data_IF_692488616046
#
_entry.id   IF_692488616046
#
_cell.length_a   1.000
_cell.length_b   1.000
_cell.length_c   1.000
_cell.angle_alpha   90.00
_cell.angle_beta   90.00
_cell.angle_gamma   90.00
#
_symmetry.space_group_name_H-M   'P 1'
#
loop_
_entity.id
_entity.type
_entity.pdbx_description
1 polymer ?
#
# COMPACT_ATOMS: atom_id res chain seq x y z
N UNK A 1 -6.88 -6.78 -17.27
CA UNK A 1 -7.20 -6.82 -15.87
C UNK A 1 -6.94 -7.93 -14.67
N UNK A 2 -6.28 -7.87 -13.56
CA UNK A 2 -5.31 -7.85 -13.07
C UNK A 2 -5.86 -8.09 -11.50
N UNK A 3 -6.33 -9.11 -10.39
CA UNK A 3 -6.76 -8.42 -9.19
C UNK A 3 -5.82 -8.72 -7.95
N UNK A 4 -4.73 -7.27 -7.62
CA UNK A 4 -4.30 -7.34 -6.67
C UNK A 4 -4.61 -7.21 -5.32
N UNK A 5 -5.55 -7.62 -4.92
CA UNK A 5 -6.44 -7.57 -3.91
C UNK A 5 -5.86 -8.89 -2.84
N UNK A 6 -5.14 -8.93 -1.53
CA UNK A 6 -4.66 -10.12 -0.98
C UNK A 6 -5.87 -10.94 -0.91
N UNK A 7 -5.68 -12.21 -1.46
CA UNK A 7 -6.40 -13.04 -1.21
C UNK A 7 -6.00 -14.05 0.07
N UNK A 8 -7.56 -14.36 1.04
CA UNK A 8 -7.63 -14.50 2.15
C UNK A 8 -8.27 -15.44 2.20
N UNK A 9 -8.19 -17.01 2.74
CA UNK A 9 -8.96 -18.16 2.72
C UNK A 9 -9.72 -17.95 3.90
N UNK A 10 -10.74 -18.36 4.07
CA UNK A 10 -11.38 -18.50 5.28
C UNK A 10 -10.92 -19.06 6.57
N UNK A 11 -10.16 -19.96 6.74
CA UNK A 11 -8.97 -20.71 7.69
C UNK A 11 -7.61 -20.07 7.83
N UNK A 12 -7.45 -18.90 7.25
CA UNK A 12 -6.46 -18.17 7.27
C UNK A 12 -5.92 -17.67 8.85
N UNK A 13 -4.71 -18.08 9.31
CA UNK A 13 -4.60 -17.61 10.87
C UNK A 13 -4.98 -15.89 11.53
N UNK A 14 -4.51 -15.02 10.35
CA UNK A 14 -5.41 -13.86 10.58
C UNK A 14 -6.97 -13.84 10.90
N UNK A 15 -7.72 -14.53 10.72
CA UNK A 15 -8.88 -14.47 11.39
C UNK A 15 -8.66 -14.85 13.37
N UNK A 16 -7.87 -15.65 13.40
CA UNK A 16 -7.61 -15.96 15.17
C UNK A 16 -7.21 -15.13 15.25
N UNK A 17 -6.29 -14.20 14.72
CA UNK A 17 -5.58 -13.14 15.37
C UNK A 17 -6.51 -11.97 15.75
N UNK A 18 -7.57 -11.44 14.70
CA UNK A 18 -8.86 -10.96 14.54
C UNK A 18 -9.56 -10.81 15.83
N UNK A 19 -10.34 -12.26 16.42
CA UNK A 19 -10.92 -12.64 17.19
C UNK A 19 -10.08 -12.54 18.68
N UNK A 20 -8.84 -12.66 18.92
CA UNK A 20 -8.00 -12.22 20.06
C UNK A 20 -8.39 -10.57 20.36
N UNK A 21 -8.07 -9.58 19.33
CA UNK A 21 -8.40 -8.52 19.74
C UNK A 21 -10.08 -7.74 20.09
N UNK A 22 -9.83 -7.00 21.32
CA UNK A 22 -10.55 -6.21 21.69
C UNK A 22 -11.90 -5.68 21.10
N UNK A 23 -11.05 -4.77 20.07
CA UNK A 23 -12.20 -4.03 18.88
C UNK A 23 -12.44 -4.35 17.44
N UNK A 24 -12.89 -5.99 17.45
CA UNK A 24 -12.35 -6.34 15.90
C UNK A 24 -12.89 -5.49 14.74
N UNK A 25 -14.15 -4.96 15.02
CA UNK A 25 -15.04 -4.29 13.96
C UNK A 25 -13.90 -3.16 13.42
N UNK A 26 -12.82 -2.82 14.41
CA UNK A 26 -12.08 -1.57 14.50
C UNK A 26 -11.24 -2.42 13.49
N UNK A 27 -10.31 -3.52 14.17
CA UNK A 27 -9.07 -4.11 13.66
C UNK A 27 -9.48 -4.32 12.35
N UNK A 28 -10.93 -5.15 11.91
CA UNK A 28 -10.86 -5.86 10.68
C UNK A 28 -10.60 -4.91 9.83
N UNK A 29 -10.63 -3.56 9.65
CA UNK A 29 -10.56 -2.47 8.37
C UNK A 29 -9.08 -2.74 7.86
N UNK A 30 -7.50 -3.35 8.82
CA UNK A 30 -6.30 -3.19 8.83
C UNK A 30 -6.35 -4.89 8.33
N UNK A 31 -6.92 -5.65 7.71
CA UNK A 31 -6.96 -7.23 7.18
C UNK A 31 -6.67 -7.04 6.10
N UNK A 32 -5.97 -7.97 5.25
CA UNK A 32 -5.78 -8.21 4.01
C UNK A 32 -5.27 -6.36 3.66
N UNK A 33 -5.85 -6.33 1.92
CA UNK A 33 -5.68 -5.23 1.45
C UNK A 33 -6.44 -4.01 1.92
N UNK A 34 -5.38 -2.72 2.46
CA UNK A 34 -6.29 -2.01 3.41
C UNK A 34 -5.90 -0.43 2.76
N UNK A 35 -6.52 0.65 3.36
CA UNK A 35 -6.16 1.74 3.57
C UNK A 35 -5.82 2.10 4.66
N UNK A 36 -5.16 2.57 5.11
CA UNK A 36 -4.77 3.82 6.45
C UNK A 36 -5.05 4.95 6.51
N UNK A 37 -6.25 5.07 7.29
CA UNK A 37 -6.55 6.74 7.63
C UNK A 37 -7.31 7.34 8.90
N UNK A 38 -6.08 7.30 9.56
CA UNK A 38 -6.02 7.57 11.11
C UNK A 38 -6.58 9.07 11.72
N UNK A 39 -6.70 9.78 10.59
CA UNK A 39 -6.89 11.12 10.78
C UNK A 39 -8.33 11.04 9.97
N UNK A 40 -8.96 10.06 10.01
CA UNK A 40 -10.50 9.69 9.07
C UNK A 40 -11.04 10.56 8.15
N UNK A 41 -10.29 11.09 7.41
CA UNK A 41 -10.11 11.67 6.17
C UNK A 41 -10.99 11.27 5.39
N UNK A 42 -11.85 11.89 4.47
CA UNK A 42 -12.52 11.59 3.09
C UNK A 42 -11.49 11.31 2.24
N UNK A 43 -10.96 10.06 1.30
CA UNK A 43 -10.64 9.75 -0.02
C UNK A 43 -11.63 10.84 -0.98
N UNK A 44 -11.16 11.32 -1.98
CA UNK A 44 -11.96 12.04 -2.93
C UNK A 44 -12.07 10.65 -3.98
N UNK A 45 -13.62 10.69 -4.03
CA UNK A 45 -14.48 9.72 -5.31
C UNK A 45 -13.92 9.36 -6.26
N UNK A 46 -12.74 10.82 -6.91
CA UNK A 46 -12.56 10.27 -8.46
C UNK A 46 -10.83 10.21 -8.26
N UNK A 47 -10.54 9.71 -6.91
CA UNK A 47 -9.71 8.54 -6.85
C UNK A 47 -9.74 6.98 -6.99
N UNK A 48 -11.21 6.66 -7.38
CA UNK A 48 -11.34 5.73 -7.61
C UNK A 48 -10.39 4.81 -8.81
N UNK A 49 -10.25 5.75 -9.95
CA UNK A 49 -9.62 5.60 -11.29
C UNK A 49 -8.02 6.38 -11.36
N UNK A 50 -7.05 5.62 -11.03
CA UNK A 50 -5.64 6.18 -11.66
C UNK A 50 -4.67 5.63 -12.17
N UNK A 51 -3.95 6.19 -12.56
CA UNK A 51 -2.42 5.73 -13.40
C UNK A 51 -1.75 5.24 -12.13
N UNK A 52 -1.44 3.91 -12.93
CA UNK A 52 -0.77 2.97 -11.83
C UNK A 52 0.90 3.35 -12.39
N UNK A 53 1.84 3.36 -11.94
CA UNK A 53 3.10 3.22 -12.09
C UNK A 53 3.92 1.89 -11.35
N UNK A 54 4.17 1.06 -12.06
CA UNK A 54 5.09 -0.37 -11.04
C UNK A 54 6.50 0.21 -10.69
N UNK A 55 7.14 0.19 -9.38
CA UNK A 55 8.21 0.31 -9.02
C UNK A 55 8.54 -0.84 -8.18
N UNK A 56 10.02 -1.32 -9.59
CA UNK A 56 10.38 -2.70 -9.13
C UNK A 56 11.59 -2.51 -7.57
N UNK A 57 10.74 -2.98 -6.68
CA UNK A 57 11.94 -3.29 -5.53
C UNK A 57 12.12 -4.26 -4.86
N UNK A 58 12.12 -5.63 -6.10
CA UNK A 58 12.58 -6.88 -5.48
C UNK A 58 13.55 -7.16 -4.89
N UNK A 59 14.40 -6.69 -5.36
CA UNK A 59 16.49 -6.36 -4.88
C UNK A 59 16.46 -5.97 -3.69
N UNK A 60 15.59 -4.88 -3.28
CA UNK A 60 15.55 -4.42 -1.55
C UNK A 60 15.37 -5.29 -0.91
N UNK A 61 16.13 -6.10 0.34
CA UNK A 61 16.21 -6.25 1.86
C UNK A 61 15.80 -5.72 2.82
N UNK A 62 15.71 -6.12 4.05
CA UNK A 62 15.31 -5.37 5.36
C UNK A 62 16.57 -4.71 5.64
N UNK A 63 17.53 -4.28 5.03
CA UNK A 63 19.01 -3.77 5.74
C UNK A 63 18.92 -2.53 5.01
N UNK A 64 18.21 -1.88 3.90
CA UNK A 64 18.42 -0.39 3.62
C UNK A 64 17.10 -0.51 3.34
N UNK A 65 16.85 1.42 3.30
CA UNK A 65 15.96 1.70 2.89
C UNK A 65 15.34 1.75 1.14
N UNK A 66 14.28 1.65 0.67
CA UNK A 66 14.36 2.06 -0.83
C UNK A 66 14.44 3.65 -0.84
N UNK A 67 15.24 4.09 -1.97
CA UNK A 67 15.41 5.65 -2.09
C UNK A 67 15.13 6.21 -3.45
N UNK A 68 15.56 7.47 -3.37
CA UNK A 68 15.18 7.67 -4.44
C UNK A 68 15.42 7.56 -6.07
N UNK A 69 16.41 6.32 -5.72
CA UNK A 69 17.28 5.98 -7.60
C UNK A 69 16.07 4.92 -7.51
N UNK A 70 14.93 4.31 -7.34
CA UNK A 70 13.89 3.73 -7.98
C UNK A 70 13.07 4.48 -8.97
N UNK A 71 13.02 5.79 -8.31
CA UNK A 71 11.70 6.17 -9.43
C UNK A 71 12.94 7.18 -10.22
N UNK A 72 14.39 7.24 -10.52
CA UNK A 72 14.87 7.81 -11.42
C UNK A 72 14.57 7.42 -12.65
N UNK A 73 14.23 8.79 -13.55
CA UNK A 73 13.17 9.08 -15.09
C UNK A 73 12.31 8.31 -15.13
N UNK A 74 11.27 8.73 -13.78
CA UNK A 74 9.85 8.46 -13.59
C UNK A 74 9.29 9.57 -13.87
N UNK A 75 8.40 10.02 -15.00
CA UNK A 75 7.90 11.27 -15.03
C UNK A 75 6.64 11.16 -13.38
N UNK A 76 6.29 12.19 -12.97
CA UNK A 76 5.70 12.08 -11.87
C UNK A 76 5.16 13.42 -11.89
N UNK A 77 3.92 14.25 -12.59
CA UNK A 77 3.25 15.55 -12.52
C UNK A 77 2.94 15.74 -11.16
N UNK A 78 3.28 16.81 -10.84
CA UNK A 78 1.97 17.15 -9.95
C UNK A 78 0.96 17.59 -10.22
N UNK A 79 -0.28 17.09 -9.24
CA UNK A 79 -1.31 17.19 -9.84
C UNK A 79 -2.24 16.26 -10.38
N UNK A 80 -0.97 15.25 -10.94
CA UNK A 80 -1.88 13.81 -11.79
C UNK A 80 -2.36 13.22 -10.84
N UNK A 81 -3.58 12.18 -11.18
CA UNK A 81 -4.11 10.95 -10.90
C UNK A 81 -3.23 9.96 -10.48
N UNK A 82 -2.37 9.75 -9.84
CA UNK A 82 -0.96 8.77 -9.91
C UNK A 82 -1.37 7.53 -8.55
N UNK A 83 -1.31 6.74 -8.96
CA UNK A 83 -1.65 5.43 -7.47
C UNK A 83 0.03 5.07 -7.94
N UNK A 84 1.16 4.77 -6.83
CA UNK A 84 2.80 4.19 -7.30
C UNK A 84 2.20 2.85 -6.50
N UNK A 85 2.76 1.69 -7.32
CA UNK A 85 2.66 0.39 -6.88
C UNK A 85 4.33 0.17 -6.22
N UNK A 86 4.60 -0.08 -5.01
CA UNK A 86 6.12 -0.44 -4.81
C UNK A 86 5.88 -2.24 -4.58
N UNK A 87 6.93 -2.74 -5.31
CA UNK A 87 6.53 -4.44 -5.38
C UNK A 87 8.10 -4.59 -4.87
N UNK A 88 7.91 -5.30 -3.18
CA UNK A 88 8.78 -6.16 -2.80
C UNK A 88 9.35 -7.21 -3.12
N UNK A 89 8.26 -8.16 -3.92
CA UNK A 89 8.22 -9.67 -3.64
C UNK A 89 8.16 -10.40 -2.42
N UNK A 90 8.11 -9.70 -1.10
CA UNK A 90 7.97 -10.43 0.01
C UNK A 90 7.22 -11.63 0.29
N UNK A 91 5.72 -11.28 0.13
CA UNK A 91 5.09 -12.58 0.17
C UNK A 91 5.42 -13.76 -0.47
N UNK A 92 6.37 -13.70 -1.71
CA UNK A 92 7.12 -14.68 -2.00
C UNK A 92 8.02 -15.80 -0.97
N UNK A 93 8.20 -14.96 0.32
CA UNK A 93 9.27 -15.38 1.01
C UNK A 93 8.51 -15.64 1.90
N UNK A 94 7.63 -14.75 2.62
CA UNK A 94 6.81 -14.61 4.15
C UNK A 94 5.71 -15.07 3.94
N UNK A 95 4.52 -15.55 4.72
CA UNK A 95 3.32 -15.62 4.86
C UNK A 95 2.67 -14.71 5.31
N UNK A 96 1.76 -13.73 5.09
CA UNK A 96 0.94 -13.03 5.51
C UNK A 96 0.80 -12.98 6.79
N UNK A 97 0.68 -12.24 7.69
CA UNK A 97 0.87 -11.91 8.86
C UNK A 97 1.98 -12.36 10.35
N UNK A 98 2.75 -13.39 9.07
CA UNK A 98 3.95 -13.57 10.17
C UNK A 98 4.85 -12.55 10.53
N UNK A 99 5.50 -13.19 11.62
CA UNK A 99 6.55 -12.16 12.22
C UNK A 99 7.75 -11.42 11.71
N UNK A 100 7.83 -12.26 10.44
CA UNK A 100 9.05 -11.67 9.57
C UNK A 100 8.52 -10.81 8.34
N UNK A 101 6.62 -11.39 8.43
CA UNK A 101 6.13 -10.58 7.46
C UNK A 101 5.80 -8.65 7.54
N UNK A 102 5.60 -9.25 9.14
CA UNK A 102 5.19 -7.51 9.89
C UNK A 102 6.21 -6.95 10.04
N UNK A 103 7.20 -7.25 10.84
CA UNK A 103 8.37 -7.00 11.31
C UNK A 103 9.27 -6.24 10.57
N UNK A 104 9.81 -7.29 9.69
CA UNK A 104 10.88 -7.14 8.63
C UNK A 104 10.62 -7.22 6.89
N UNK A 105 9.85 -6.47 6.73
CA UNK A 105 9.87 -5.80 5.63
C UNK A 105 11.06 -4.71 4.90
N UNK A 106 10.58 -4.57 3.55
CA UNK A 106 11.43 -3.74 2.94
C UNK A 106 10.51 -2.00 3.73
N UNK A 107 11.45 -0.87 3.44
CA UNK A 107 10.99 0.47 4.09
C UNK A 107 11.03 1.62 2.96
N UNK A 108 10.04 2.26 2.51
CA UNK A 108 10.64 3.47 1.64
C UNK A 108 11.61 4.53 2.75
N UNK A 109 12.22 5.22 2.27
CA UNK A 109 13.37 6.43 2.73
C UNK A 109 12.41 7.43 2.83
N UNK A 110 12.55 8.21 3.74
CA UNK A 110 11.90 9.83 4.01
C UNK A 110 11.96 10.34 2.95
N UNK A 111 13.03 10.39 2.63
CA UNK A 111 13.24 11.40 1.03
C UNK A 111 12.32 11.01 0.38
N UNK A 112 12.00 9.62 -0.19
CA UNK A 112 11.03 9.32 -1.59
C UNK A 112 9.92 9.56 -0.97
N UNK A 113 9.08 9.22 0.45
CA UNK A 113 8.15 9.96 1.16
C UNK A 113 7.39 10.94 0.53
N UNK A 114 8.67 12.06 1.11
CA UNK A 114 8.31 13.78 1.07
C UNK A 114 8.34 13.92 -0.64
N UNK A 115 9.31 13.34 -1.37
CA UNK A 115 8.79 13.60 -3.24
C UNK A 115 7.59 13.12 -3.37
N UNK A 116 7.13 11.85 -3.16
CA UNK A 116 5.87 11.53 -3.03
C UNK A 116 4.47 12.03 -2.90
N UNK A 117 4.83 12.76 -1.70
CA UNK A 117 3.67 13.74 -1.08
C UNK A 117 3.73 14.91 -1.99
N UNK A 118 5.04 15.47 -2.17
CA UNK A 118 4.53 16.55 -2.86
C UNK A 118 4.44 16.76 -4.52
N UNK A 119 4.57 15.48 -5.34
CA UNK A 119 3.76 15.69 -5.72
C UNK A 119 2.47 15.08 -5.92
N UNK A 120 2.13 14.91 -4.69
CA UNK A 120 0.58 14.50 -4.59
C UNK A 120 -0.28 13.66 -5.23
N UNK A 121 0.53 12.50 -5.09
CA UNK A 121 0.31 11.28 -6.00
C UNK A 121 -0.94 10.97 -4.83
N UNK A 122 -2.13 10.20 -5.61
CA UNK A 122 -3.56 9.47 -5.14
C UNK A 122 -3.17 8.38 -3.84
N UNK A 123 -1.80 7.52 -4.23
CA UNK A 123 -1.76 6.50 -3.46
C UNK A 123 -0.01 6.08 -3.45
N UNK A 124 0.26 5.61 -2.24
CA UNK A 124 1.17 4.97 -2.12
C UNK A 124 0.77 3.50 -1.45
N UNK A 125 1.10 2.57 -2.63
CA UNK A 125 0.88 1.00 -2.51
C UNK A 125 1.82 0.20 -2.57
N UNK A 126 1.90 -0.85 -1.24
CA UNK A 126 3.32 -1.71 -0.98
C UNK A 126 2.77 -3.13 -1.08
N UNK A 127 3.32 -3.98 -1.67
CA UNK A 127 3.08 -5.49 -1.10
C UNK A 127 3.69 -6.05 -0.12
N UNK A 128 3.76 -4.91 1.19
CA UNK A 128 3.73 -5.68 2.65
C UNK A 128 3.04 -4.91 3.55
N UNK A 129 3.35 -5.01 4.69
CA UNK A 129 2.85 -4.63 5.80
C UNK A 129 3.46 -3.00 6.50
N UNK A 130 3.21 -2.54 5.57
CA UNK A 130 3.28 -0.78 5.17
C UNK A 130 4.90 -0.21 4.47
N UNK A 131 4.52 1.13 4.39
CA UNK A 131 5.60 1.64 3.82
C UNK A 131 7.28 2.60 4.87
N UNK A 132 6.84 1.98 6.17
CA UNK A 132 7.39 2.61 7.43
C UNK A 132 7.80 1.38 8.21
N UNK A 133 8.57 0.85 8.80
CA UNK A 133 8.58 0.15 10.50
C UNK A 133 7.95 0.50 11.82
N UNK A 134 7.34 -0.48 12.41
CA UNK A 134 7.79 -0.04 14.03
C UNK A 134 6.88 1.31 14.49
N UNK A 135 7.93 2.40 14.92
CA UNK A 135 7.20 3.69 15.62
C UNK A 135 7.19 4.29 14.74
N UNK A 136 7.85 3.94 13.24
CA UNK A 136 7.46 4.94 12.55
C UNK A 136 6.26 4.79 11.22
N UNK A 137 6.28 3.64 11.14
CA UNK A 137 4.25 2.94 10.19
C UNK A 137 3.28 4.10 10.70
N UNK A 138 2.66 3.94 11.23
CA UNK A 138 1.51 5.16 11.80
C UNK A 138 2.15 6.85 11.41
N UNK A 139 3.64 7.22 11.81
CA UNK A 139 3.90 8.25 11.28
C UNK A 139 3.69 8.61 9.99
N UNK A 140 4.17 7.56 9.16
CA UNK A 140 4.12 7.89 7.62
C UNK A 140 2.97 7.91 6.98
N UNK A 141 1.86 7.12 7.24
CA UNK A 141 0.30 7.14 7.17
C UNK A 141 -0.33 8.67 7.21
N UNK A 142 0.10 9.05 8.80
CA UNK A 142 -0.34 10.33 9.10
C UNK A 142 -0.09 11.25 8.16
N UNK A 143 0.44 11.10 8.02
CA UNK A 143 2.03 11.96 6.98
C UNK A 143 1.47 12.59 5.55
N UNK A 144 0.88 10.86 5.10
CA UNK A 144 0.78 10.61 3.83
C UNK A 144 -0.29 11.52 3.66
N UNK A 145 -1.46 10.67 4.93
CA UNK A 145 -3.29 11.45 4.58
C UNK A 145 -3.25 12.96 4.73
N UNK A 146 -2.49 13.36 5.72
CA UNK A 146 -2.15 15.13 5.84
C UNK A 146 -1.87 15.83 4.44
N UNK A 147 -1.43 14.58 3.94
CA UNK A 147 -1.42 15.69 1.77
C UNK A 147 -1.85 15.05 1.37
N UNK A 148 -3.48 14.36 1.36
CA UNK A 148 -4.44 13.62 0.32
C UNK A 148 -3.69 12.77 -0.19
N UNK A 149 -2.44 11.85 0.66
CA UNK A 149 -2.21 10.88 -0.46
C UNK A 149 -2.60 9.52 0.73
N UNK A 150 -2.71 8.45 0.03
CA UNK A 150 -3.46 7.40 1.42
C UNK A 150 -2.23 6.09 0.56
N UNK A 151 -2.32 5.12 1.49
CA UNK A 151 -1.00 4.23 2.26
C UNK A 151 -2.09 2.81 1.34
N UNK A 152 -1.64 1.99 0.61
CA UNK A 152 -2.84 0.65 0.53
C UNK A 152 -1.08 -0.14 0.97
N UNK A 153 -1.52 -0.77 1.96
CA UNK A 153 -0.96 -2.29 2.31
C UNK A 153 -1.29 -3.52 2.08
N UNK A 154 -0.14 -4.65 1.67
CA UNK A 154 -0.18 -5.65 1.56
C UNK A 154 -1.10 -5.80 0.58
N UNK A 155 -0.57 -5.27 -0.99
CA UNK A 155 -1.22 -5.87 -2.37
C UNK A 155 -0.22 -6.98 -2.66
N UNK A 156 -1.71 -7.83 -3.75
CA UNK A 156 -0.77 -8.87 -4.29
C UNK A 156 -0.47 -8.60 -5.47
N UNK A 157 1.10 -8.24 -6.04
CA UNK A 157 1.74 -7.89 -6.74
C UNK A 157 2.27 -8.57 -7.59
N UNK A 158 1.89 -10.01 -7.25
CA UNK A 158 2.75 -11.51 -8.16
C UNK A 158 2.24 -11.57 -9.20
N UNK A 159 1.18 -11.22 -9.56
CA UNK A 159 0.70 -11.45 -10.89
C UNK A 159 0.84 -9.98 -11.47
N UNK A 160 1.39 -9.19 -11.30
CA UNK A 160 2.07 -8.03 -12.30
C UNK A 160 3.32 -8.21 -12.96
N UNK A 161 3.30 -8.87 -14.14
CA UNK A 161 4.52 -8.84 -15.39
C UNK A 161 5.21 -7.47 -16.05
N UNK A 162 5.14 -6.42 -14.91
CA UNK A 162 5.24 -5.07 -15.78
C UNK A 162 6.91 -5.05 -14.88
N UNK A 163 7.50 -3.78 -16.68
CA UNK A 163 8.63 -3.57 -16.00
C UNK A 163 8.58 -1.95 -15.10
N UNK A 164 9.67 -2.07 -14.33
CA UNK A 164 9.79 -0.39 -13.18
C UNK A 164 9.53 0.35 -14.50
N UNK A 165 8.74 1.42 -14.12
CA UNK A 165 8.23 2.56 -14.49
C UNK A 165 6.76 2.56 -15.63
N UNK A 166 6.26 1.08 -15.93
CA UNK A 166 5.56 0.66 -16.57
C UNK A 166 4.18 1.02 -15.97
N UNK A 167 3.34 1.67 -16.82
CA UNK A 167 2.34 2.51 -16.84
C UNK A 167 1.21 1.87 -16.79
N UNK A 168 -0.25 1.68 -16.28
CA UNK A 168 -1.32 0.60 -16.41
C UNK A 168 -2.41 1.67 -15.56
N UNK A 169 -3.58 1.19 -15.76
CA UNK A 169 -5.04 1.75 -15.23
C UNK A 169 -5.09 1.24 -13.83
N UNK A 170 -5.44 1.52 -12.69
CA UNK A 170 -5.42 1.11 -11.66
C UNK A 170 -6.97 1.56 -11.14
N UNK A 171 -7.59 0.51 -10.57
CA UNK A 171 -9.28 0.87 -9.90
C UNK A 171 -9.07 0.31 -8.37
N UNK A 172 -9.12 1.20 -7.82
CA UNK A 172 -9.46 1.17 -6.46
C UNK A 172 -10.79 1.63 -5.62
N UNK A 173 -11.14 0.49 -5.17
CA UNK A 173 -12.66 0.76 -4.66
C UNK A 173 -12.48 0.53 -2.57
N UNK A 174 -13.05 1.56 -2.24
CA UNK A 174 -13.13 1.20 -0.82
C UNK A 174 -14.13 1.32 0.33
N UNK A 175 -14.64 0.47 0.83
CA UNK A 175 -15.69 1.10 1.88
C UNK A 175 -15.88 2.09 2.85
N UNK A 176 -16.22 3.37 3.03
CA UNK A 176 -16.23 4.48 3.76
C UNK A 176 -16.85 3.89 4.85
N UNK A 177 -16.10 4.35 6.47
CA UNK A 177 -16.22 3.75 7.70
C UNK A 177 -15.75 5.16 8.36
N UNK A 178 -16.55 5.97 8.94
CA UNK A 178 -16.20 7.19 9.25
C UNK A 178 -15.37 6.88 10.95
N UNK A 179 -15.21 5.90 11.28
CA UNK A 179 -14.67 5.78 12.89
C UNK A 179 -14.18 4.87 12.79
N UNK A 180 -13.39 4.06 11.83
CA UNK A 180 -12.70 2.99 11.19
C UNK A 180 -11.28 4.37 10.77
N UNK A 181 -9.74 3.50 11.70
CA UNK A 181 -8.70 3.67 11.29
C UNK A 181 -8.23 3.18 10.03
N UNK A 182 -8.55 1.99 9.44
CA UNK A 182 -8.19 1.04 8.53
C UNK A 182 -9.09 0.86 7.19
N UNK A 183 -9.50 1.22 5.90
CA UNK A 183 -10.41 0.70 5.27
C UNK A 183 -10.30 -0.53 4.27
N UNK A 184 -10.94 -1.39 4.79
CA UNK A 184 -10.87 -2.55 3.54
C UNK A 184 -10.91 -2.36 2.25
N UNK A 185 -10.20 -2.36 1.12
CA UNK A 185 -10.08 -2.33 0.09
C UNK A 185 -10.04 -3.30 -0.84
N UNK A 186 -10.32 -2.95 -1.99
CA UNK A 186 -10.43 -3.69 -3.71
C UNK A 186 -9.66 -3.16 -4.44
N UNK A 187 -8.68 -3.54 -5.13
CA UNK A 187 -7.32 -2.88 -6.08
C UNK A 187 -7.77 -3.78 -7.54
N UNK A 188 -7.68 -3.10 -8.30
CA UNK A 188 -7.47 -4.05 -9.77
C UNK A 188 -7.08 -2.99 -10.87
N UNK A 189 -5.73 -3.88 -11.22
CA UNK A 189 -5.04 -3.89 -12.24
C UNK A 189 -5.55 -3.76 -13.75
N UNK A 190 -5.38 -2.91 -14.76
CA UNK A 190 -5.84 -3.11 -16.06
C UNK A 190 -4.33 -2.61 -16.93
N UNK A 191 -3.69 -4.10 -16.92
CA UNK A 191 -2.71 -4.25 -17.95
C UNK A 191 -3.02 -4.24 -19.42
N UNK A 192 -2.77 -3.75 -20.39
CA UNK A 192 -2.70 -3.70 -21.95
C UNK A 192 -1.21 -3.75 -22.52
#
# INVERSE_FOLDING_TARGET
MIDITMNLEGDHNVWKWLESQENKLMNAGHVGTHIDVYKKSRIPVDYFKTRGVLIDCTEYGIEKEIGMEVIEGIDIKYGEKVFIVFKTGIQSRFEYGSEMYTNNHPQLGWELIDFLLQRQVCFIGIDCAGIRRGSEHIKADIKAEGNRTYVIENLDTGGLNLKNGDKFDVYTMWIENPFATGLSTRVLADVI
#
